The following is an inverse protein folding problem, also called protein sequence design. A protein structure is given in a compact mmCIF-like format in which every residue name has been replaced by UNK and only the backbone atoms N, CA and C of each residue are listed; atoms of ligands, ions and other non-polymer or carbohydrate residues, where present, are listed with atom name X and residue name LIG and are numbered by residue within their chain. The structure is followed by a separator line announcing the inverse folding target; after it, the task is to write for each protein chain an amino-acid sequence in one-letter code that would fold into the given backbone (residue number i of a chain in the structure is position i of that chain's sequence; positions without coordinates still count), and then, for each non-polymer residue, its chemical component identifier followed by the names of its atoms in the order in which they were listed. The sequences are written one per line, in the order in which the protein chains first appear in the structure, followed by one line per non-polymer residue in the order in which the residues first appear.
data_IF_138681383835
#
_entry.id   IF_138681383835
#
_cell.length_a   1.000
_cell.length_b   1.000
_cell.length_c   1.000
_cell.angle_alpha   90.00
_cell.angle_beta   90.00
_cell.angle_gamma   90.00
#
_symmetry.space_group_name_H-M   'P 1'
#
loop_
_entity.id
_entity.type
_entity.pdbx_description
1 polymer ?
#
# COMPACT_ATOMS: atom_id res chain seq x y z
N UNK A 1 -28.22 11.39 -1.18
CA UNK A 1 -27.04 11.58 -0.13
C UNK A 1 -26.08 10.76 0.14
N UNK A 2 -25.24 11.80 -0.57
CA UNK A 2 -23.34 10.97 -1.06
C UNK A 2 -22.70 11.13 0.46
N UNK A 3 -22.42 10.03 1.21
CA UNK A 3 -21.49 9.98 2.06
C UNK A 3 -20.24 11.26 1.87
N UNK A 4 -19.72 12.01 2.27
CA UNK A 4 -18.87 13.13 1.83
C UNK A 4 -17.25 12.04 1.81
N UNK A 5 -16.32 12.78 1.29
CA UNK A 5 -14.99 11.73 0.76
C UNK A 5 -14.20 12.17 2.06
N UNK A 6 -13.96 12.82 2.81
CA UNK A 6 -14.05 13.19 4.08
C UNK A 6 -13.90 12.11 5.46
N UNK A 7 -15.56 11.88 5.15
CA UNK A 7 -15.99 10.89 6.20
C UNK A 7 -15.19 9.13 5.46
N UNK A 8 -15.31 8.87 4.37
CA UNK A 8 -14.73 7.78 3.50
C UNK A 8 -13.25 7.31 4.44
N UNK A 9 -12.43 8.68 3.84
CA UNK A 9 -10.97 8.65 4.56
C UNK A 9 -10.81 8.17 5.60
N UNK A 10 -11.97 8.55 6.65
CA UNK A 10 -11.70 8.98 8.51
C UNK A 10 -12.46 7.07 8.53
N UNK A 11 -13.14 6.43 8.18
CA UNK A 11 -13.65 5.31 7.93
C UNK A 11 -12.56 4.45 7.39
N UNK A 12 -12.12 4.67 6.43
CA UNK A 12 -10.39 3.58 5.36
C UNK A 12 -9.12 3.64 6.46
N UNK A 13 -9.27 5.14 7.28
CA UNK A 13 -7.76 4.75 7.82
C UNK A 13 -8.22 4.10 9.04
N UNK A 14 -9.29 3.41 9.74
CA UNK A 14 -9.30 2.99 10.96
C UNK A 14 -8.68 1.36 10.09
N UNK A 15 -8.93 1.03 8.88
CA UNK A 15 -8.54 -0.13 8.20
C UNK A 15 -7.06 -0.15 8.17
N UNK A 16 -6.03 1.12 7.88
CA UNK A 16 -4.82 0.64 8.22
C UNK A 16 -3.78 0.02 8.65
N UNK A 17 -4.04 -0.82 9.45
CA UNK A 17 -3.63 -1.64 10.18
C UNK A 17 -3.67 -3.35 9.56
N UNK A 18 -4.76 -3.09 8.40
CA UNK A 18 -5.76 -4.07 7.80
C UNK A 18 -5.29 -3.97 6.57
N UNK A 19 -3.83 -3.81 5.70
CA UNK A 19 -3.92 -3.21 4.32
C UNK A 19 -4.46 -4.16 3.38
N UNK A 20 -5.00 -5.63 3.64
CA UNK A 20 -5.79 -6.50 2.98
C UNK A 20 -7.10 -5.95 2.95
N UNK A 21 -7.46 -5.14 3.90
CA UNK A 21 -9.33 -5.32 3.77
C UNK A 21 -9.14 -3.76 3.23
N UNK A 22 -8.26 -2.92 3.08
CA UNK A 22 -7.90 -1.87 2.04
C UNK A 22 -7.72 -2.26 1.19
N UNK A 23 -7.16 -2.75 0.54
CA UNK A 23 -7.24 -3.28 -0.91
C UNK A 23 -8.62 -3.89 -1.17
N UNK A 24 -8.91 -5.01 -0.54
CA UNK A 24 -10.78 -4.93 -0.78
C UNK A 24 -11.41 -4.05 -1.25
N UNK A 25 -11.63 -3.05 -0.16
CA UNK A 25 -12.55 -1.68 -0.21
C UNK A 25 -11.91 -1.01 -1.91
N UNK A 26 -10.80 -1.46 -1.95
CA UNK A 26 -9.87 -0.34 -3.46
C UNK A 26 -10.76 -0.94 -4.83
N UNK A 27 -11.52 -2.16 -4.25
CA UNK A 27 -11.91 -2.93 -5.73
C UNK A 27 -13.65 -2.84 -5.63
N UNK A 28 -14.16 -1.42 -4.94
CA UNK A 28 -15.78 -1.65 -5.08
C UNK A 28 -16.15 -0.88 -5.95
N UNK A 29 -15.67 0.23 -6.13
CA UNK A 29 -15.65 1.42 -7.26
C UNK A 29 -14.79 2.62 -7.38
N UNK A 30 -14.84 3.21 -8.47
CA UNK A 30 -13.65 4.17 -8.46
C UNK A 30 -13.27 5.10 -7.12
N UNK A 31 -14.46 5.80 -6.59
CA UNK A 31 -14.54 6.51 -5.48
C UNK A 31 -13.90 5.98 -4.17
N UNK A 32 -13.70 4.75 -3.81
CA UNK A 32 -13.59 4.01 -3.31
C UNK A 32 -11.94 3.94 -2.94
N UNK A 33 -11.58 3.23 -4.42
CA UNK A 33 -10.11 3.15 -4.81
C UNK A 33 -9.85 4.37 -4.71
N UNK A 34 -9.94 5.75 -5.27
CA UNK A 34 -8.99 7.02 -4.68
C UNK A 34 -8.93 7.23 -3.66
N UNK A 35 -9.90 6.91 -2.94
CA UNK A 35 -9.85 7.11 -1.37
C UNK A 35 -8.85 5.92 -0.43
N UNK A 36 -9.03 4.60 -0.84
CA UNK A 36 -8.37 3.90 -0.70
C UNK A 36 -6.92 3.24 -0.68
N UNK A 37 -6.66 4.00 -2.01
CA UNK A 37 -5.24 3.60 -2.61
C UNK A 37 -4.31 4.93 -2.37
N UNK A 38 -4.78 6.40 -1.60
CA UNK A 38 -4.26 7.37 -1.21
C UNK A 38 -3.38 6.93 0.18
N UNK A 39 -4.78 5.95 1.13
CA UNK A 39 -4.14 5.71 2.47
C UNK A 39 -3.36 4.50 2.66
N UNK A 40 -3.42 3.27 1.13
CA UNK A 40 -2.28 2.61 1.27
C UNK A 40 -1.02 2.90 1.02
N UNK A 41 -0.71 3.79 -0.13
CA UNK A 41 0.37 3.95 -1.14
C UNK A 41 1.24 5.25 0.07
N UNK A 42 0.17 5.97 1.12
CA UNK A 42 0.84 6.96 2.11
C UNK A 42 2.17 6.65 2.58
N UNK A 43 2.15 5.26 3.14
CA UNK A 43 3.21 4.85 4.37
C UNK A 43 2.80 3.67 4.05
N UNK A 44 3.98 3.05 3.03
CA UNK A 44 3.82 1.74 2.34
C UNK A 44 5.62 1.08 3.61
N UNK A 45 4.70 -0.08 4.20
CA UNK A 45 5.92 -1.09 5.24
C UNK A 45 5.51 -2.35 4.36
N UNK A 46 7.11 -2.84 3.76
CA UNK A 46 7.08 -3.72 3.31
C UNK A 46 8.32 -4.55 4.17
N UNK A 47 7.73 -5.65 4.93
CA UNK A 47 8.77 -6.69 5.45
C UNK A 47 8.98 -7.77 4.80
N UNK A 48 10.18 -8.28 4.11
CA UNK A 48 10.53 -9.27 3.37
C UNK A 48 11.65 -9.76 4.48
N UNK A 49 11.46 -11.31 4.50
CA UNK A 49 12.38 -12.59 4.54
C UNK A 49 13.42 -12.61 3.20
N UNK A 50 14.80 -12.45 3.14
CA UNK A 50 15.73 -12.77 2.40
C UNK A 50 16.88 -14.14 2.47
N UNK A 51 16.25 -15.23 2.12
CA UNK A 51 16.95 -16.08 2.71
C UNK A 51 18.63 -15.80 1.75
N UNK A 52 19.95 -16.21 2.76
CA UNK A 52 21.12 -16.00 2.04
C UNK A 52 21.11 -17.18 1.07
N UNK A 53 20.42 -17.99 0.66
CA UNK A 53 20.66 -18.51 -0.87
C UNK A 53 19.62 -17.86 -2.09
N UNK A 54 19.57 -16.72 -1.37
CA UNK A 54 18.80 -16.04 -2.72
C UNK A 54 18.49 -14.82 -2.26
N UNK A 55 19.09 -13.36 -2.22
CA UNK A 55 18.90 -12.69 -1.26
C UNK A 55 18.24 -11.39 -1.96
N UNK A 56 17.16 -12.04 -2.94
CA UNK A 56 16.37 -10.90 -3.91
C UNK A 56 15.13 -10.35 -3.17
N UNK A 57 15.04 -9.06 -3.22
CA UNK A 57 14.00 -8.69 -2.00
C UNK A 57 12.65 -8.20 -3.20
N UNK A 58 12.51 -9.79 -3.36
CA UNK A 58 10.68 -9.78 -4.23
C UNK A 58 9.86 -8.67 -3.84
N UNK A 59 9.77 -8.44 -2.66
CA UNK A 59 8.16 -7.51 -2.49
C UNK A 59 9.09 -6.32 -2.91
N UNK A 60 9.83 -5.84 -2.77
CA UNK A 60 10.16 -4.25 -2.65
C UNK A 60 10.36 -4.21 -4.30
N UNK A 61 10.55 -5.07 -4.78
CA UNK A 61 10.85 -5.32 -6.43
C UNK A 61 9.65 -4.77 -7.58
N UNK A 62 8.85 -5.69 -6.64
CA UNK A 62 7.10 -5.49 -7.00
C UNK A 62 6.97 -4.29 -7.05
N UNK A 63 6.60 -3.77 -5.75
CA UNK A 63 6.21 -2.33 -5.52
C UNK A 63 6.76 -1.44 -6.19
N UNK A 64 8.52 -1.15 -6.15
CA UNK A 64 8.80 -0.02 -7.49
C UNK A 64 8.42 -0.77 -8.75
N UNK A 65 8.25 -1.53 -9.38
CA UNK A 65 7.62 -1.74 -10.62
C UNK A 65 6.15 -0.86 -10.96
N UNK A 66 5.26 -1.63 -9.56
CA UNK A 66 3.91 -0.93 -10.07
C UNK A 66 4.44 0.26 -9.63
N UNK A 67 4.98 1.39 -8.62
CA UNK A 67 5.31 2.80 -8.25
C UNK A 67 5.69 3.61 -9.65
N UNK A 68 6.52 3.04 -10.34
CA UNK A 68 7.14 3.23 -11.78
C UNK A 68 5.85 3.40 -12.93
N UNK A 69 5.41 2.17 -12.86
CA UNK A 69 3.82 2.01 -13.90
C UNK A 69 2.74 3.16 -13.64
N UNK A 70 2.74 3.48 -12.35
CA UNK A 70 1.48 4.16 -11.98
C UNK A 70 1.95 5.37 -11.33
N UNK A 71 2.23 6.52 -12.02
CA UNK A 71 2.92 7.84 -11.49
C UNK A 71 1.69 8.41 -10.55
N UNK A 72 0.20 8.06 -10.92
CA UNK A 72 -0.38 8.66 -9.67
C UNK A 72 -0.71 8.00 -8.28
N UNK A 73 0.23 6.88 -8.05
CA UNK A 73 0.67 6.46 -6.87
C UNK A 73 1.52 6.73 -6.16
N UNK A 74 2.44 7.10 -7.29
CA UNK A 74 4.16 7.19 -6.66
C UNK A 74 3.91 8.81 -5.75
N UNK A 75 3.47 9.86 -6.86
CA UNK A 75 2.85 10.63 -5.85
C UNK A 75 2.25 11.25 -4.21
N UNK A 76 1.49 10.20 -4.35
CA UNK A 76 0.54 9.59 -2.68
C UNK A 76 1.94 8.96 -1.80
N UNK A 77 3.34 8.68 -2.48
CA UNK A 77 4.31 7.86 -1.19
C UNK A 77 4.64 9.02 -0.44
N UNK A 78 4.24 9.35 0.97
CA UNK A 78 4.86 10.10 1.61
C UNK A 78 6.41 9.40 2.60
N UNK A 79 6.24 8.05 3.18
CA UNK A 79 6.74 6.83 3.28
C UNK A 79 7.09 5.62 2.58
N UNK A 80 8.04 5.21 2.40
CA UNK A 80 8.62 3.69 2.47
C UNK A 80 9.39 3.15 3.40
N UNK A 81 9.11 2.43 4.11
CA UNK A 81 10.13 1.51 5.44
C UNK A 81 10.07 0.03 4.59
N UNK A 82 11.44 -0.26 5.06
CA UNK A 82 11.66 -1.90 4.22
C UNK A 82 12.41 -2.42 5.66
N UNK A 83 12.00 -3.25 5.70
CA UNK A 83 12.56 -4.20 6.87
C UNK A 83 13.32 -5.99 5.95
N UNK A 84 14.48 -6.18 6.15
CA UNK A 84 14.90 -7.69 5.69
C UNK A 84 15.51 -7.49 6.77
N UNK A 85 14.63 -9.37 6.90
CA UNK A 85 15.12 -10.51 7.58
C UNK A 85 15.70 -11.73 7.10
N UNK A 86 17.13 -12.30 7.53
CA UNK A 86 18.30 -13.09 6.82
C UNK A 86 17.90 -14.09 7.79
N UNK A 87 17.25 -15.29 7.36
CA UNK A 87 17.59 -16.61 7.97
C UNK A 87 18.95 -16.87 8.66
N UNK A 88 19.19 -17.00 10.23
CA UNK A 88 19.64 -17.22 10.87
C UNK A 88 21.45 -17.61 10.03
#
# INVERSE_FOLDING_TARGET
MDLPTETLDAIFAHLQPRPAELARVARVCHRFRAVAERILYAHIFISESLPRSSAFPHRLHRCCETLLARPDLRDLVRRLTVRWQTDP
#
